data_IF_158221465698
#
_entry.id   IF_158221465698
#
_cell.length_a   1.000
_cell.length_b   1.000
_cell.length_c   1.000
_cell.angle_alpha   90.00
_cell.angle_beta   90.00
_cell.angle_gamma   90.00
#
_symmetry.space_group_name_H-M   'P 1'
#
loop_
_entity.id
_entity.type
_entity.pdbx_description
1 polymer ?
#
# COMPACT_ATOMS: atom_id res chain seq x y z
N UNK A 1 -4.32 16.62 25.34
CA UNK A 1 -3.21 16.45 24.81
C UNK A 1 -2.60 14.55 24.65
N UNK A 2 -2.59 14.27 25.77
CA UNK A 2 -2.68 12.59 25.92
C UNK A 2 -3.40 11.86 25.30
N UNK A 3 -4.37 12.04 25.45
CA UNK A 3 -5.47 11.28 24.87
C UNK A 3 -5.71 11.56 23.09
N UNK A 4 -5.72 12.71 22.65
CA UNK A 4 -5.40 12.54 21.62
C UNK A 4 -4.21 11.95 20.68
N UNK A 5 -3.02 11.78 20.99
CA UNK A 5 -2.09 11.29 20.77
C UNK A 5 -2.27 9.71 20.43
N UNK A 6 -2.46 9.23 21.78
CA UNK A 6 -2.98 8.05 22.06
C UNK A 6 -4.01 7.61 21.35
N UNK A 7 -5.26 8.04 20.98
CA UNK A 7 -5.99 7.67 19.63
C UNK A 7 -5.76 8.10 18.00
N UNK A 8 -4.58 8.86 17.72
CA UNK A 8 -3.86 9.00 16.82
C UNK A 8 -2.36 8.07 16.64
N UNK A 9 -1.96 7.62 17.72
CA UNK A 9 -0.83 6.20 17.48
C UNK A 9 -2.12 5.36 17.53
N UNK A 10 -2.96 4.66 18.30
CA UNK A 10 -3.86 3.60 17.76
C UNK A 10 -4.38 3.90 16.13
N UNK A 11 -4.79 4.91 15.64
CA UNK A 11 -5.21 4.66 14.35
C UNK A 11 -4.04 4.25 13.57
N UNK A 12 -2.62 4.67 13.48
CA UNK A 12 -1.72 4.55 12.81
C UNK A 12 -1.69 3.07 12.54
N UNK A 13 -1.27 2.75 14.38
CA UNK A 13 -0.50 1.09 14.72
C UNK A 13 -1.68 0.40 14.18
N UNK A 14 -2.92 0.32 14.14
CA UNK A 14 -3.45 -0.38 13.97
C UNK A 14 -3.96 -0.46 12.53
N UNK A 15 -3.01 0.01 11.34
CA UNK A 15 -3.46 0.00 10.08
C UNK A 15 -4.62 0.48 9.54
N UNK A 16 -5.47 1.60 9.92
CA UNK A 16 -6.92 2.13 10.02
C UNK A 16 -6.03 2.94 8.66
N UNK A 17 -4.76 3.56 8.84
CA UNK A 17 -4.45 4.89 8.10
C UNK A 17 -3.97 4.17 6.62
N UNK A 18 -2.84 3.47 6.71
CA UNK A 18 -3.30 2.14 4.76
C UNK A 18 -3.90 1.95 4.40
N UNK A 19 -5.18 1.51 5.41
CA UNK A 19 -6.27 0.62 4.65
C UNK A 19 -6.84 2.33 3.99
N UNK A 20 -7.00 3.55 4.37
CA UNK A 20 -7.89 4.68 3.88
C UNK A 20 -6.49 4.96 2.78
N UNK A 21 -5.55 4.64 2.65
CA UNK A 21 -4.46 4.74 1.79
C UNK A 21 -5.09 4.56 0.39
N UNK A 22 -5.13 2.79 0.36
CA UNK A 22 -5.48 2.04 -0.21
C UNK A 22 -7.22 1.88 -0.56
N UNK A 23 -7.91 2.27 0.41
CA UNK A 23 -9.22 3.20 -0.23
C UNK A 23 -8.73 4.13 -0.98
N UNK A 24 -8.23 4.96 -1.16
CA UNK A 24 -8.19 6.10 -1.75
C UNK A 24 -7.90 5.97 -3.21
N UNK A 25 -7.06 4.80 -3.24
CA UNK A 25 -6.60 4.36 -4.48
C UNK A 25 -7.54 3.92 -5.29
N UNK A 26 -8.29 2.84 -4.55
CA UNK A 26 -9.60 2.59 -5.59
C UNK A 26 -10.15 3.14 -5.74
N UNK A 27 -10.53 4.37 -5.28
CA UNK A 27 -11.57 5.46 -5.73
C UNK A 27 -10.96 6.49 -6.82
N UNK A 28 -9.31 6.44 -6.84
CA UNK A 28 -8.95 6.74 -8.00
C UNK A 28 -8.90 6.22 -9.09
N UNK A 29 -8.77 4.64 -9.10
CA UNK A 29 -8.86 3.73 -10.30
C UNK A 29 -10.44 3.95 -10.63
N UNK A 30 -11.72 3.93 -9.69
CA UNK A 30 -12.71 4.31 -10.42
C UNK A 30 -12.92 5.74 -11.36
N UNK A 31 -12.35 6.43 -10.59
CA UNK A 31 -12.31 7.89 -11.80
C UNK A 31 -11.76 7.76 -12.73
N UNK A 32 -10.47 7.36 -12.78
CA UNK A 32 -10.14 7.00 -14.01
C UNK A 32 -10.56 6.49 -15.29
N UNK A 33 -10.85 5.02 -14.94
CA UNK A 33 -11.36 3.89 -15.86
C UNK A 33 -13.18 4.51 -15.69
N UNK A 34 -14.12 5.72 -14.83
CA UNK A 34 -15.00 6.29 -15.20
C UNK A 34 -16.09 4.76 -14.51
N UNK A 35 -15.47 3.90 -13.52
CA UNK A 35 -16.70 3.09 -13.24
C UNK A 35 -17.57 3.68 -11.65
N UNK A 36 -18.63 3.69 -11.95
CA UNK A 36 -19.72 4.08 -10.95
C UNK A 36 -19.03 3.08 -9.82
N UNK A 37 -19.12 4.13 -8.34
CA UNK A 37 -18.79 3.66 -7.27
C UNK A 37 -19.72 2.71 -6.72
N UNK A 38 -18.49 1.47 -6.48
CA UNK A 38 -18.43 0.19 -6.09
C UNK A 38 -18.21 0.07 -4.35
N UNK A 39 -18.99 0.71 -3.59
CA UNK A 39 -18.77 0.45 -2.26
C UNK A 39 -18.46 -1.15 -1.45
N UNK A 40 -18.68 -1.92 -2.59
CA UNK A 40 -18.69 -3.44 -2.26
C UNK A 40 -16.60 -3.83 -2.04
N UNK A 41 -16.69 -3.49 -3.31
CA UNK A 41 -15.06 -3.51 -3.88
C UNK A 41 -13.58 -2.32 -3.20
N UNK A 42 -14.49 -1.22 -2.49
CA UNK A 42 -13.92 0.00 -1.94
C UNK A 42 -13.43 -0.38 -0.58
N UNK A 43 -14.61 -1.34 0.25
CA UNK A 43 -14.26 -1.41 1.65
C UNK A 43 -14.17 -3.06 1.82
N UNK A 44 -14.20 -3.88 0.75
CA UNK A 44 -13.25 -5.25 0.47
C UNK A 44 -11.87 -4.61 0.73
N UNK A 45 -11.42 -4.02 0.01
CA UNK A 45 -9.92 -3.01 0.08
C UNK A 45 -9.55 -2.61 1.22
N UNK A 46 -10.81 -1.80 1.37
CA UNK A 46 -10.27 -1.01 3.31
C UNK A 46 -10.11 -2.14 4.34
N UNK A 47 -10.78 -3.30 4.53
CA UNK A 47 -11.10 -3.98 5.62
C UNK A 47 -10.24 -5.10 5.34
N UNK A 48 -9.69 -5.77 4.47
CA UNK A 48 -8.70 -6.33 3.94
C UNK A 48 -7.43 -5.94 4.14
N UNK A 49 -7.15 -4.60 3.58
CA UNK A 49 -5.70 -3.94 4.53
C UNK A 49 -5.22 -4.16 5.64
N UNK A 50 -6.15 -3.71 6.31
CA UNK A 50 -6.22 -3.53 7.89
C UNK A 50 -6.37 -5.42 8.25
N UNK A 51 -7.01 -6.12 8.13
CA UNK A 51 -6.60 -7.82 8.03
C UNK A 51 -4.88 -7.94 7.87
N UNK A 52 -5.07 -7.56 6.35
CA UNK A 52 -3.46 -8.25 5.87
C UNK A 52 -2.41 -7.32 6.28
N UNK A 53 -2.37 -5.74 6.68
CA UNK A 53 -1.34 -5.61 7.46
C UNK A 53 -1.07 -5.73 9.07
N UNK A 54 -2.35 -6.03 9.76
CA UNK A 54 -1.96 -6.38 11.20
C UNK A 54 -1.88 -7.46 11.17
N UNK A 55 -1.95 -8.51 10.50
CA UNK A 55 -1.39 -9.64 10.69
C UNK A 55 0.37 -9.70 9.96
N UNK A 56 0.46 -9.00 8.85
CA UNK A 56 2.10 -9.00 8.73
C UNK A 56 2.92 -8.48 10.17
N UNK A 57 2.43 -7.48 11.07
CA UNK A 57 2.54 -6.87 11.72
C UNK A 57 3.06 -7.52 13.00
N UNK A 58 1.74 -8.19 13.48
CA UNK A 58 1.86 -8.86 14.94
C UNK A 58 2.28 -10.14 15.03
N UNK A 59 1.87 -11.19 13.53
CA UNK A 59 1.98 -12.67 13.84
C UNK A 59 3.28 -13.27 14.41
N UNK A 60 4.21 -12.55 13.70
CA UNK A 60 5.41 -13.47 14.91
C UNK A 60 5.63 -12.18 16.45
N UNK A 61 5.18 -11.56 16.73
CA UNK A 61 4.60 -11.35 17.81
C UNK A 61 4.00 -12.43 18.93
N UNK A 62 3.18 -12.57 18.07
CA UNK A 62 2.08 -13.76 18.89
C UNK A 62 2.78 -14.96 18.55
N UNK A 63 3.52 -15.41 17.41
CA UNK A 63 3.74 -16.81 17.53
C UNK A 63 4.97 -17.39 18.38
N UNK A 64 6.39 -16.13 18.35
CA UNK A 64 7.63 -16.50 18.95
C UNK A 64 7.34 -15.67 20.63
N UNK A 65 6.51 -15.13 21.18
CA UNK A 65 6.81 -14.64 21.94
C UNK A 65 5.84 -15.01 23.09
N UNK A 66 6.33 -15.59 24.25
CA UNK A 66 5.09 -16.29 25.22
C UNK A 66 4.47 -15.19 25.96
N UNK A 67 5.02 -13.85 26.07
CA UNK A 67 4.63 -13.01 26.67
C UNK A 67 3.53 -12.50 26.57
N UNK A 68 2.91 -12.12 27.76
CA UNK A 68 1.04 -11.87 27.99
C UNK A 68 0.97 -10.54 26.68
N UNK A 69 -0.39 -10.55 26.07
CA UNK A 69 -0.63 -9.77 24.88
C UNK A 69 -0.77 -8.58 25.78
N UNK A 70 -0.49 -7.23 25.35
CA UNK A 70 -1.16 -6.49 26.14
C UNK A 70 -2.30 -5.80 25.65
N UNK A 71 -3.21 -4.74 26.23
CA UNK A 71 -4.46 -4.48 26.03
C UNK A 71 -4.72 -3.97 24.92
N UNK A 72 -3.18 -3.08 24.52
CA UNK A 72 -3.43 -2.33 22.83
C UNK A 72 -3.54 -3.59 22.03
N UNK A 73 -3.28 -4.57 22.06
CA UNK A 73 -2.70 -5.76 20.76
C UNK A 73 -3.88 -6.43 20.97
N UNK A 74 -4.62 -6.56 22.01
CA UNK A 74 -5.86 -7.26 22.24
C UNK A 74 -6.91 -6.50 21.18
N UNK A 75 -6.75 -4.99 21.42
CA UNK A 75 -7.49 -4.25 20.83
C UNK A 75 -7.39 -4.12 19.30
N UNK A 76 -6.52 -4.39 18.81
CA UNK A 76 -6.07 -4.58 17.69
C UNK A 76 -6.49 -5.80 16.80
N UNK A 77 -6.16 -7.10 17.96
CA UNK A 77 -6.85 -8.12 17.05
C UNK A 77 -8.01 -8.06 17.49
N UNK A 78 -9.25 -7.43 18.29
CA UNK A 78 -10.90 -7.30 17.81
C UNK A 78 -10.94 -6.45 16.97
N UNK A 79 -10.52 -5.38 16.58
CA UNK A 79 -10.30 -4.55 15.02
C UNK A 79 -10.26 -5.25 14.16
N UNK A 80 -9.17 -6.46 13.66
CA UNK A 80 -8.76 -6.94 12.80
C UNK A 80 -9.90 -8.25 12.67
N UNK A 81 -10.29 -9.04 13.73
CA UNK A 81 -11.34 -9.65 13.77
C UNK A 81 -12.78 -9.02 12.81
N UNK A 82 -13.45 -7.78 13.49
CA UNK A 82 -14.64 -7.38 12.98
C UNK A 82 -13.76 -6.97 11.22
N UNK A 83 -12.87 -6.54 10.96
CA UNK A 83 -12.53 -6.41 9.69
C UNK A 83 -12.48 -7.24 8.75
N UNK A 84 -12.21 -8.61 9.05
CA UNK A 84 -12.33 -9.75 8.47
C UNK A 84 -13.33 -10.06 8.36
N UNK A 85 -14.84 -10.20 9.47
CA UNK A 85 -16.15 -10.48 9.20
C UNK A 85 -16.26 -9.31 7.87
N UNK A 86 -16.36 -8.02 8.14
CA UNK A 86 -16.52 -7.23 7.23
C UNK A 86 -16.09 -7.51 6.03
N UNK A 87 -14.51 -7.43 5.55
CA UNK A 87 -14.02 -8.27 4.36
C UNK A 87 -14.77 -9.65 3.63
N UNK A 88 -15.02 -10.30 4.64
CA UNK A 88 -15.66 -11.42 4.43
C UNK A 88 -17.44 -10.94 3.69
N UNK A 89 -18.17 -10.22 4.16
CA UNK A 89 -19.13 -9.85 3.70
C UNK A 89 -18.82 -8.85 2.24
N UNK A 90 -18.34 -7.67 2.67
CA UNK A 90 -18.08 -7.25 1.34
C UNK A 90 -17.74 -8.39 -0.11
N UNK A 91 -16.58 -9.49 0.28
CA UNK A 91 -16.20 -10.31 -0.62
C UNK A 91 -17.20 -11.30 -1.24
N UNK A 92 -18.32 -11.44 -0.42
CA UNK A 92 -19.64 -12.37 -1.30
C UNK A 92 -20.40 -11.14 -2.01
N UNK A 93 -20.26 -10.39 -2.07
CA UNK A 93 -21.34 -9.07 -2.59
C UNK A 93 -20.24 -8.92 -4.06
N UNK A 94 -18.82 -9.35 -4.28
CA UNK A 94 -17.68 -9.56 -5.75
C UNK A 94 -18.21 -10.27 -6.32
N UNK A 95 -18.00 -10.25 -7.75
CA UNK A 95 -18.47 -11.34 -8.42
C UNK A 95 -17.45 -12.19 -8.82
N UNK A 96 -17.80 -13.63 -9.34
CA UNK A 96 -17.16 -14.68 -9.06
C UNK A 96 -15.88 -14.50 -9.19
N UNK A 97 -15.42 -14.00 -10.41
CA UNK A 97 -14.07 -13.86 -10.94
C UNK A 97 -13.05 -13.24 -10.75
N UNK A 98 -13.56 -11.91 -9.83
CA UNK A 98 -12.98 -10.79 -8.44
C UNK A 98 -12.70 -12.00 -7.46
N UNK A 99 -13.09 -12.36 -6.74
CA UNK A 99 -13.38 -13.52 -5.76
C UNK A 99 -12.19 -14.31 -6.13
N UNK A 100 -12.23 -15.15 -7.24
CA UNK A 100 -11.19 -16.17 -7.61
C UNK A 100 -9.77 -15.45 -7.54
N UNK A 101 -9.96 -13.76 -8.21
CA UNK A 101 -8.53 -13.38 -8.18
C UNK A 101 -8.03 -12.79 -6.57
N UNK A 102 -8.88 -12.15 -5.86
CA UNK A 102 -9.04 -11.89 -4.85
C UNK A 102 -7.56 -13.11 -3.91
N UNK A 103 -8.20 -14.13 -3.63
CA UNK A 103 -7.91 -15.39 -3.14
C UNK A 103 -6.34 -15.72 -3.96
N UNK A 104 -5.99 -15.69 -5.25
CA UNK A 104 -4.71 -15.44 -6.01
C UNK A 104 -3.47 -14.63 -5.37
N UNK A 105 -4.11 -13.03 -5.05
CA UNK A 105 -3.38 -11.97 -3.95
C UNK A 105 -3.56 -12.38 -2.77
N UNK A 106 -4.37 -13.06 -2.64
CA UNK A 106 -4.26 -13.06 -0.85
C UNK A 106 -3.26 -14.38 -0.74
N UNK A 107 -3.14 -15.88 -1.66
CA UNK A 107 -2.38 -16.33 -1.30
C UNK A 107 -0.70 -15.92 -1.33
N UNK A 108 -0.42 -14.89 -2.34
CA UNK A 108 0.80 -14.20 -2.78
C UNK A 108 1.21 -13.53 -1.68
N UNK A 109 0.25 -12.65 -0.84
CA UNK A 109 0.09 -12.04 0.23
C UNK A 109 0.61 -13.26 1.59
N UNK A 110 0.18 -14.23 1.60
CA UNK A 110 0.09 -14.97 2.93
C UNK A 110 1.36 -15.75 2.44
N UNK A 111 2.03 -16.14 1.26
CA UNK A 111 3.15 -16.54 0.69
C UNK A 111 4.38 -15.57 1.19
N UNK A 112 4.59 -14.51 0.83
CA UNK A 112 5.29 -13.64 1.38
C UNK A 112 5.50 -12.88 3.23
N UNK A 113 4.16 -13.47 3.88
CA UNK A 113 4.42 -13.35 5.38
C UNK A 113 4.62 -14.97 5.55
N UNK A 114 4.23 -15.75 5.77
CA UNK A 114 4.22 -17.11 6.51
C UNK A 114 5.87 -17.50 6.05
N UNK A 115 6.56 -18.64 6.92
CA UNK A 115 7.31 -19.68 6.47
C UNK A 115 6.64 -21.02 6.21
N UNK A 116 6.02 -20.86 4.92
CA UNK A 116 5.84 -22.35 4.54
C UNK A 116 6.70 -23.42 3.76
N UNK A 117 7.81 -23.25 4.11
CA UNK A 117 8.96 -23.87 3.81
C UNK A 117 9.68 -24.73 4.70
N UNK A 118 9.61 -25.51 5.43
CA UNK A 118 10.54 -26.12 6.64
C UNK A 118 11.41 -25.59 6.86
N UNK A 119 12.50 -25.23 5.85
CA UNK A 119 13.95 -24.69 5.94
C UNK A 119 14.24 -23.90 5.47
N UNK A 120 13.97 -22.83 5.21
CA UNK A 120 14.00 -21.62 4.73
C UNK A 120 13.16 -20.17 5.35
N UNK A 121 14.29 -19.23 4.99
CA UNK A 121 13.53 -17.70 5.44
C UNK A 121 12.61 -17.55 4.63
N UNK A 122 11.69 -16.96 5.17
CA UNK A 122 10.61 -16.32 4.17
C UNK A 122 10.54 -15.76 3.61
N UNK A 123 9.85 -15.33 2.47
CA UNK A 123 9.96 -14.68 1.21
C UNK A 123 10.31 -12.94 1.71
N UNK A 124 9.86 -12.51 3.05
CA UNK A 124 9.96 -11.39 3.74
C UNK A 124 11.19 -11.20 3.80
N UNK A 125 12.15 -12.26 3.98
CA UNK A 125 13.69 -11.94 4.23
C UNK A 125 14.57 -12.51 3.12
N UNK A 126 13.70 -12.28 1.78
CA UNK A 126 14.45 -12.58 1.00
C UNK A 126 14.72 -10.73 -0.06
N UNK A 127 16.23 -10.54 0.26
CA UNK A 127 16.90 -9.44 -0.15
C UNK A 127 16.43 -8.78 -1.55
N UNK A 128 16.10 -7.64 -1.20
CA UNK A 128 15.07 -7.04 -2.59
C UNK A 128 14.15 -7.10 -3.04
N UNK A 129 13.61 -8.61 -2.88
CA UNK A 129 12.87 -8.94 -3.86
C UNK A 129 11.12 -8.53 -3.34
N UNK A 130 11.38 -8.18 -1.96
CA UNK A 130 9.77 -8.60 -1.07
C UNK A 130 9.46 -7.12 -1.26
N UNK A 131 10.06 -5.69 -1.67
CA UNK A 131 9.39 -4.49 -2.20
C UNK A 131 8.69 -4.69 -3.52
N UNK A 132 9.03 -5.65 -4.77
CA UNK A 132 8.33 -6.39 -5.92
C UNK A 132 6.70 -6.53 -5.55
N UNK A 133 6.98 -8.04 -4.40
CA UNK A 133 5.93 -8.23 -3.92
C UNK A 133 4.96 -7.54 -3.10
N UNK A 134 5.31 -6.59 -2.45
CA UNK A 134 4.52 -6.05 -1.65
C UNK A 134 3.99 -4.64 -2.96
N UNK A 135 4.27 -4.23 -3.39
CA UNK A 135 3.92 -3.40 -4.79
C UNK A 135 2.74 -4.01 -5.77
N UNK A 136 3.29 -5.32 -6.26
CA UNK A 136 2.34 -6.07 -6.95
C UNK A 136 1.37 -6.31 -6.29
N UNK A 137 1.26 -6.52 -4.69
CA UNK A 137 0.05 -6.61 -4.18
C UNK A 137 -1.23 -5.14 -4.17
N UNK A 138 -0.52 -4.15 -3.72
CA UNK A 138 -0.98 -2.96 -3.88
C UNK A 138 -1.59 -2.80 -5.42
N UNK A 139 -0.94 -2.76 -6.26
CA UNK A 139 -1.36 -2.75 -8.31
C UNK A 139 -2.76 -4.28 -7.92
N UNK A 140 -2.68 -5.40 -7.24
CA UNK A 140 -3.50 -6.20 -7.41
C UNK A 140 -4.74 -5.66 -6.97
N UNK A 141 -4.93 -5.14 -5.64
CA UNK A 141 -5.99 -5.24 -4.82
C UNK A 141 -6.35 -3.65 -5.02
N UNK A 142 -5.84 -2.36 -5.60
CA UNK A 142 -5.93 -1.19 -5.57
C UNK A 142 -6.43 -0.73 -7.22
N UNK A 143 -5.99 -1.81 -8.03
CA UNK A 143 -6.06 -1.65 -9.41
C UNK A 143 -7.01 -2.82 -10.20
N UNK A 144 -6.23 -3.96 -10.21
CA UNK A 144 -6.91 -5.02 -10.99
C UNK A 144 -7.99 -5.60 -10.68
N UNK A 145 -8.38 -5.52 -8.95
CA UNK A 145 -9.57 -6.03 -8.57
C UNK A 145 -10.60 -5.29 -8.74
N UNK A 146 -10.63 -4.03 -8.78
CA UNK A 146 -11.62 -3.01 -9.14
C UNK A 146 -12.62 -3.13 -10.73
N UNK A 147 -11.10 -2.92 -11.58
CA UNK A 147 -10.89 -2.90 -13.29
C UNK A 147 -11.98 -4.44 -13.19
N UNK A 148 -11.79 -5.64 -12.66
CA UNK A 148 -11.98 -7.36 -13.35
C UNK A 148 -13.48 -7.38 -12.43
N UNK A 149 -13.76 -6.55 -11.15
CA UNK A 149 -15.01 -6.24 -10.66
C UNK A 149 -16.59 -5.59 -11.49
N UNK A 150 -15.60 -4.60 -12.14
CA UNK A 150 -16.54 -3.90 -13.11
C UNK A 150 -16.51 -4.01 -14.77
N UNK A 151 -15.49 -5.67 -14.69
CA UNK A 151 -15.63 -6.33 -16.08
C UNK A 151 -15.00 -5.33 -17.09
N UNK A 152 -14.33 -3.89 -16.80
CA UNK A 152 -13.31 -3.71 -18.20
C UNK A 152 -12.19 -4.17 -18.48
N UNK A 153 -12.34 -4.36 -19.45
CA UNK A 153 -11.45 -5.04 -20.46
C UNK A 153 -9.83 -4.38 -20.38
N UNK A 154 -9.08 -5.43 -20.49
CA UNK A 154 -7.52 -5.15 -20.02
C UNK A 154 -6.94 -4.62 -21.34
N UNK A 155 -7.12 -3.26 -21.72
CA UNK A 155 -6.99 -2.34 -22.76
C UNK A 155 -5.20 -1.73 -22.18
N UNK A 156 -4.56 -1.15 -23.65
CA UNK A 156 -3.23 -0.49 -23.28
C UNK A 156 -3.33 0.51 -21.82
N UNK A 157 -4.76 1.37 -21.55
CA UNK A 157 -4.49 2.46 -20.45
C UNK A 157 -4.24 1.32 -18.90
N UNK A 158 -4.97 0.06 -18.82
CA UNK A 158 -4.61 -0.76 -17.79
C UNK A 158 -3.72 -1.31 -17.96
N UNK A 159 -2.86 -1.47 -18.43
CA UNK A 159 -1.54 -1.99 -18.48
C UNK A 159 -0.38 -0.71 -18.28
N UNK A 160 -0.75 0.30 -19.07
CA UNK A 160 -0.21 1.76 -17.99
C UNK A 160 -0.23 2.31 -16.85
N UNK A 161 -1.71 1.89 -16.21
CA UNK A 161 -1.84 2.49 -14.96
C UNK A 161 -1.18 0.95 -14.19
N UNK A 162 -1.30 0.38 -14.31
CA UNK A 162 -0.43 -0.69 -13.60
C UNK A 162 1.05 -0.43 -13.33
N UNK A 163 1.36 0.14 -14.08
CA UNK A 163 3.03 0.28 -14.23
C UNK A 163 2.89 1.50 -13.45
N UNK A 164 2.04 2.53 -13.38
CA UNK A 164 2.15 3.75 -12.77
C UNK A 164 1.91 3.19 -10.97
N UNK A 165 0.63 2.53 -10.84
CA UNK A 165 0.58 2.57 -9.86
C UNK A 165 1.82 1.24 -9.28
N UNK A 166 2.37 0.44 -9.95
CA UNK A 166 3.77 -0.22 -9.24
C UNK A 166 4.84 0.75 -8.67
N UNK A 167 4.95 1.19 -9.78
CA UNK A 167 6.08 2.80 -9.79
C UNK A 167 5.47 3.50 -8.05
N UNK A 168 4.45 4.25 -8.18
CA UNK A 168 4.27 5.09 -7.24
C UNK A 168 4.52 4.04 -6.01
N UNK A 169 4.23 2.52 -5.73
CA UNK A 169 4.20 1.92 -4.70
C UNK A 169 5.32 2.07 -3.92
N UNK A 170 6.32 1.40 -5.37
CA UNK A 170 7.82 1.01 -5.24
C UNK A 170 8.21 2.74 -4.50
N UNK A 171 8.19 3.59 -4.93
CA UNK A 171 8.90 4.86 -4.76
C UNK A 171 8.59 5.02 -3.12
N UNK A 172 7.44 4.96 -2.98
CA UNK A 172 6.62 5.52 -1.55
C UNK A 172 7.44 4.04 -0.32
N UNK A 173 7.41 2.81 -0.80
CA UNK A 173 8.33 1.62 0.16
C UNK A 173 9.63 2.13 0.20
N UNK A 174 10.55 2.81 -1.08
CA UNK A 174 11.60 3.62 -1.01
C UNK A 174 11.60 4.74 0.39
N UNK A 175 10.94 5.26 0.86
CA UNK A 175 10.94 6.58 1.78
C UNK A 175 11.22 5.54 2.91
N UNK A 176 10.27 4.97 3.13
CA UNK A 176 9.81 3.53 4.09
C UNK A 176 11.52 2.75 4.92
N UNK A 177 12.24 2.19 3.55
CA UNK A 177 13.36 1.87 3.81
C UNK A 177 14.44 2.42 3.86
N UNK A 178 14.81 4.05 3.83
CA UNK A 178 15.27 4.76 3.91
C UNK A 178 14.96 5.40 5.78
N UNK A 179 14.24 5.79 6.23
CA UNK A 179 13.59 5.65 7.40
C UNK A 179 14.02 4.71 8.74
N UNK A 180 13.47 3.32 7.65
CA UNK A 180 13.64 2.03 9.24
C UNK A 180 15.10 1.84 9.36
N UNK A 181 15.80 2.45 7.93
CA UNK A 181 17.57 1.68 7.81
C UNK A 181 18.12 1.46 8.98
N UNK A 182 17.97 2.38 10.30
CA UNK A 182 18.76 2.25 11.70
C UNK A 182 18.49 0.99 12.40
N UNK A 183 17.07 1.03 12.51
CA UNK A 183 16.26 -0.23 12.90
C UNK A 183 16.10 -1.33 11.75
N UNK A 184 16.68 -1.40 10.99
CA UNK A 184 16.71 -2.64 10.02
C UNK A 184 17.57 -3.43 10.47
N UNK A 185 17.68 -5.29 10.25
CA UNK A 185 18.60 -5.80 10.88
C UNK A 185 19.19 -6.07 9.21
N UNK A 186 20.58 -5.86 9.52
CA UNK A 186 21.86 -5.74 8.08
C UNK A 186 21.39 -6.65 7.08
N UNK A 187 21.14 -7.80 7.40
CA UNK A 187 20.87 -9.20 6.37
C UNK A 187 19.78 -8.62 5.47
N UNK A 188 18.62 -7.91 5.81
CA UNK A 188 17.80 -7.82 4.77
C UNK A 188 17.78 -7.45 3.80
N UNK A 189 19.04 -6.50 3.61
CA UNK A 189 19.73 -6.03 2.59
C UNK A 189 18.55 -5.19 1.75
N UNK A 190 18.00 -4.30 1.96
CA UNK A 190 16.81 -2.91 1.70
C UNK A 190 17.60 -2.74 0.43
N UNK A 191 17.01 -1.95 -0.50
CA UNK A 191 17.43 -1.14 -1.49
C UNK A 191 18.80 0.14 -0.34
N UNK A 192 18.45 0.95 0.52
CA UNK A 192 19.35 1.48 0.76
C UNK A 192 20.35 0.95 1.71
N UNK A 193 20.06 -0.15 2.35
CA UNK A 193 21.45 -1.06 2.56
C UNK A 193 22.35 -1.35 1.45
N UNK A 194 21.78 -1.28 0.38
CA UNK A 194 22.68 -2.22 -0.89
C UNK A 194 22.91 -1.07 -2.02
N UNK A 195 22.42 -0.30 -1.84
CA UNK A 195 23.16 1.10 -2.45
C UNK A 195 23.39 2.42 -1.98
N UNK A 196 22.98 2.23 -0.60
CA UNK A 196 22.97 3.71 0.08
C UNK A 196 21.82 4.73 -0.20
N UNK A 197 21.36 5.18 0.66
CA UNK A 197 20.31 6.39 0.84
C UNK A 197 20.22 7.22 -0.29
N UNK A 198 21.32 7.85 -0.46
CA UNK A 198 21.66 8.97 -1.57
C UNK A 198 21.21 8.48 -2.96
N UNK A 199 22.06 6.88 -3.28
CA UNK A 199 21.57 6.54 -4.63
C UNK A 199 19.71 5.87 -4.61
N UNK A 200 19.56 5.75 -3.22
CA UNK A 200 17.95 5.22 -3.12
C UNK A 200 17.05 6.56 -3.17
N UNK A 201 17.57 7.53 -3.41
CA UNK A 201 16.45 8.68 -3.69
C UNK A 201 17.05 9.22 -5.02
N UNK A 202 17.86 8.88 -5.60
CA UNK A 202 18.11 9.34 -7.02
C UNK A 202 16.77 8.30 -7.49
N UNK A 203 17.05 7.11 -7.17
CA UNK A 203 16.62 6.26 -7.92
C UNK A 203 14.79 6.41 -8.07
N UNK A 204 14.15 7.32 -6.30
CA UNK A 204 13.27 7.42 -6.39
C UNK A 204 12.87 8.58 -7.67
N UNK A 205 13.30 9.12 -6.96
CA UNK A 205 13.23 10.74 -8.10
C UNK A 205 12.89 10.02 -9.84
N UNK A 206 14.25 9.19 -10.36
CA UNK A 206 13.84 9.09 -11.50
C UNK A 206 13.00 8.29 -12.19
N UNK A 207 12.86 7.39 -11.50
CA UNK A 207 11.38 6.55 -11.72
C UNK A 207 10.01 7.81 -11.81
N UNK A 208 9.75 8.36 -10.83
CA UNK A 208 8.42 9.49 -11.13
C UNK A 208 8.88 10.42 -12.35
N UNK A 209 9.80 10.16 -12.96
CA UNK A 209 9.80 10.74 -14.27
C UNK A 209 8.90 10.41 -15.54
N UNK A 210 9.26 8.57 -15.74
CA UNK A 210 8.38 7.84 -16.59
C UNK A 210 7.14 7.96 -15.54
N UNK A 211 6.77 7.47 -14.65
CA UNK A 211 5.44 7.61 -14.06
C UNK A 211 4.45 8.79 -14.29
N UNK A 212 5.23 10.47 -14.31
CA UNK A 212 4.41 11.20 -14.77
C UNK A 212 4.18 11.26 -16.35
N UNK A 213 5.07 11.33 -17.24
CA UNK A 213 5.16 10.82 -18.52
C UNK A 213 3.78 9.66 -19.10
N UNK A 214 4.04 8.54 -18.76
CA UNK A 214 3.50 7.49 -18.63
C UNK A 214 1.73 7.98 -19.10
N UNK A 215 1.19 9.19 -18.19
CA UNK A 215 -0.41 10.12 -18.55
C UNK A 215 -0.49 10.57 -19.73
N UNK A 216 0.28 10.62 -20.26
CA UNK A 216 0.31 11.43 -21.97
C UNK A 216 -0.25 10.71 -22.96
N UNK A 217 -0.15 9.50 -22.68
CA UNK A 217 -0.64 8.09 -23.39
C UNK A 217 -1.72 7.15 -23.03
N UNK A 218 -2.41 7.89 -22.21
CA UNK A 218 -3.77 7.34 -21.56
C UNK A 218 -5.16 8.18 -22.65
N UNK A 219 -5.52 7.19 -22.57
CA UNK A 219 -7.07 7.35 -24.19
C UNK A 219 -7.55 8.28 -23.16
N UNK A 220 -8.22 8.32 -21.95
CA UNK A 220 -8.66 8.81 -21.02
C UNK A 220 -8.25 10.53 -20.88
N UNK A 221 -7.30 10.54 -21.47
CA UNK A 221 -6.56 11.91 -20.89
C UNK A 221 -7.13 12.70 -20.57
N UNK A 222 -6.67 13.88 -19.57
CA UNK A 222 -7.37 15.17 -19.09
C UNK A 222 -6.08 16.16 -18.53
N UNK A 223 -6.31 17.14 -19.04
CA UNK A 223 -5.37 18.56 -18.62
C UNK A 223 -5.26 18.32 -17.18
N UNK A 224 -7.02 18.42 -16.45
CA UNK A 224 -6.82 18.42 -15.05
C UNK A 224 -5.99 17.51 -14.28
N UNK A 225 -6.51 16.02 -14.84
CA UNK A 225 -5.84 15.02 -13.66
C UNK A 225 -4.41 14.75 -14.15
N UNK A 226 -3.37 15.33 -15.40
CA UNK A 226 -2.25 15.51 -15.71
C UNK A 226 -1.98 16.40 -14.40
N UNK A 227 -2.43 17.96 -14.36
CA UNK A 227 -1.99 18.70 -13.20
C UNK A 227 -1.87 18.63 -11.81
N UNK A 228 -3.31 17.74 -11.80
CA UNK A 228 -3.30 16.94 -10.22
C UNK A 228 -1.92 15.96 -9.97
N UNK A 229 -1.74 14.88 -10.74
CA UNK A 229 -0.71 14.07 -11.43
C UNK A 229 0.68 14.48 -11.09
N UNK A 230 0.74 15.82 -11.43
CA UNK A 230 2.13 16.79 -11.13
C UNK A 230 2.09 17.49 -9.74
N UNK A 231 0.96 17.59 -9.37
CA UNK A 231 1.41 18.18 -7.86
C UNK A 231 1.23 16.99 -6.79
N UNK A 232 0.77 15.84 -7.49
CA UNK A 232 0.72 14.46 -6.25
C UNK A 232 2.77 14.08 -6.35
N UNK A 233 3.32 13.94 -7.68
CA UNK A 233 4.46 13.83 -8.29
C UNK A 233 5.57 15.05 -7.52
N UNK A 234 5.41 16.01 -7.18
CA UNK A 234 6.07 17.00 -6.57
C UNK A 234 5.83 16.98 -5.25
N UNK A 235 4.93 16.50 -4.75
CA UNK A 235 4.67 15.98 -2.57
C UNK A 235 5.48 15.05 -2.34
N UNK A 236 5.48 13.86 -3.49
CA UNK A 236 6.39 12.35 -3.33
C UNK A 236 7.79 12.91 -3.43
N UNK A 237 7.99 13.85 -4.42
CA UNK A 237 9.96 14.28 -4.45
C UNK A 237 10.14 15.16 -3.29
N UNK A 238 9.01 15.94 -2.84
CA UNK A 238 9.55 16.29 -1.46
C UNK A 238 9.37 15.51 -0.29
N UNK A 239 8.62 14.64 -0.54
CA UNK A 239 8.94 13.12 0.87
C UNK A 239 10.40 12.77 0.69
N UNK A 240 10.58 12.27 -0.69
CA UNK A 240 12.01 11.49 -0.90
C UNK A 240 12.98 12.67 -0.51
N UNK A 241 13.40 13.95 -1.12
CA UNK A 241 14.29 14.27 -1.13
C UNK A 241 14.62 14.97 0.89
N UNK A 242 13.95 14.99 1.61
CA UNK A 242 13.58 14.62 3.07
C UNK A 242 13.38 13.97 4.00
N UNK A 243 13.56 13.00 3.11
CA UNK A 243 13.34 11.11 3.63
C UNK A 243 15.15 11.34 4.36
N UNK A 244 15.47 10.48 5.26
CA UNK A 244 16.49 10.77 5.97
C UNK A 244 16.38 9.79 7.69
N UNK A 245 17.19 8.82 7.80
CA UNK A 245 17.03 7.92 9.09
C UNK A 245 17.04 8.43 10.25
N UNK A 246 16.91 9.96 10.74
CA UNK A 246 16.75 10.52 11.43
C UNK A 246 15.26 11.15 11.58
N UNK A 247 14.35 10.63 10.47
CA UNK A 247 13.31 11.19 10.35
C UNK A 247 12.25 10.48 11.81
N UNK A 248 11.21 11.31 12.09
CA UNK A 248 10.48 9.85 13.12
C UNK A 248 9.43 9.62 11.84
N UNK A 249 8.96 8.40 12.47
CA UNK A 249 8.01 7.32 12.11
C UNK A 249 7.10 8.13 11.61
N UNK A 250 6.28 9.07 12.07
CA UNK A 250 5.05 9.74 11.65
C UNK A 250 5.58 10.35 10.06
N UNK A 251 6.61 10.36 10.11
CA UNK A 251 6.73 11.04 8.42
C UNK A 251 6.44 10.15 7.37
N UNK A 252 6.56 8.64 7.48
CA UNK A 252 6.56 7.62 6.80
C UNK A 252 4.56 6.79 7.16
N UNK A 253 4.75 6.57 8.47
CA UNK A 253 3.15 6.13 8.76
C UNK A 253 2.45 6.59 8.58
N UNK A 254 2.58 8.33 8.73
CA UNK A 254 1.37 9.32 8.30
C UNK A 254 1.35 10.07 7.23
N UNK A 255 2.18 11.05 7.31
CA UNK A 255 2.60 11.59 5.83
C UNK A 255 2.73 11.44 4.76
N UNK A 256 3.69 10.42 4.80
CA UNK A 256 3.84 9.10 3.46
C UNK A 256 3.07 8.42 3.03
N UNK A 257 1.98 7.74 3.75
CA UNK A 257 0.91 7.47 3.52
C UNK A 257 -0.20 7.71 3.24
N UNK A 258 -0.21 9.06 3.48
CA UNK A 258 -1.23 9.89 3.09
C UNK A 258 -1.36 10.07 1.80
N UNK A 259 0.22 10.53 1.04
CA UNK A 259 0.10 10.87 -0.68
C UNK A 259 -1.06 10.25 -1.38
N UNK A 260 -1.46 9.06 -1.71
CA UNK A 260 -2.74 8.81 -1.92
C UNK A 260 -4.15 8.96 -1.77
N UNK A 261 -4.24 9.37 -0.34
CA UNK A 261 -5.66 10.41 0.29
C UNK A 261 -5.51 11.65 -0.37
N UNK A 262 -4.42 12.49 -0.31
CA UNK A 262 -4.17 13.58 -0.35
C UNK A 262 -4.59 13.81 -2.38
N UNK A 263 -4.06 12.64 -2.95
CA UNK A 263 -4.20 12.45 -4.45
C UNK A 263 -5.80 12.50 -4.64
N UNK A 264 -6.29 11.63 -3.98
CA UNK A 264 -8.17 11.15 -4.10
C UNK A 264 -8.65 12.32 -4.17
N UNK A 265 -8.60 12.77 -2.87
CA UNK A 265 -9.26 14.39 -2.35
C UNK A 265 -9.16 15.44 -2.71
N UNK A 266 -7.77 15.87 -3.77
CA UNK A 266 -7.47 16.89 -5.17
C UNK A 266 -8.64 16.21 -6.30
N UNK A 267 -8.34 14.98 -6.96
CA UNK A 267 -9.10 14.63 -7.71
C UNK A 267 -10.96 15.01 -7.81
N UNK A 268 -11.26 15.04 -6.43
CA UNK A 268 -12.53 14.69 -5.91
C UNK A 268 -13.20 16.74 -5.67
N UNK A 269 -12.16 17.43 -5.40
CA UNK A 269 -12.30 18.97 -4.79
C UNK A 269 -11.71 19.68 -5.64
N UNK A 270 -11.32 19.52 -7.31
CA UNK A 270 -10.10 20.28 -7.88
C UNK A 270 -10.64 19.75 -9.14
#
# INVERSE_FOLDING_TARGET
>A
MKLLKQIFDFYLISSIHVALSCYALVRITFHIFHIQYDESMALFVFFGTIVGYNFVKYDALVRVKKNPVGNQLKIIAVLSFISAILAGYYFFHLKRITQIVSFGIFAITALYTLPFFPNRRNARNWAGVKIYIVALCWVGATLVLPLINAEIPATADFFIKCVQRFVLVFVLILVFEIIDLTNDDPHLKTVPQIIGVKKTKILGLLLLIPFWFLEVFISTFNYRDLFINLVMVAMLMLFILFANPNRPKYYTSFWVESVPIFWWLMIVFL
#
